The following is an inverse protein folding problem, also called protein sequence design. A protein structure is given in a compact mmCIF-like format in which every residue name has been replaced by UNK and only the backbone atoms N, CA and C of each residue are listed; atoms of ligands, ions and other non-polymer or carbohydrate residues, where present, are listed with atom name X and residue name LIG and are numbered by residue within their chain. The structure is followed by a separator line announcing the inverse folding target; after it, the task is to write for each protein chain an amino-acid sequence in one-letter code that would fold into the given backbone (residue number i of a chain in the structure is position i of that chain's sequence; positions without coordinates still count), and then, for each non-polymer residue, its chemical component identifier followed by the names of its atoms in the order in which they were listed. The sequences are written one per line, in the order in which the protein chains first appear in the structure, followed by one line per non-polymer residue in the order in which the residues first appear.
data_IF_528875276109
#
_entry.id   IF_528875276109
#
_cell.length_a   1.000
_cell.length_b   1.000
_cell.length_c   1.000
_cell.angle_alpha   90.00
_cell.angle_beta   90.00
_cell.angle_gamma   90.00
#
_symmetry.space_group_name_H-M   'P 1'
#
loop_
_entity.id
_entity.type
_entity.pdbx_description
1 polymer ?
#
# COMPACT_ATOMS: atom_id res chain seq x y z
N UNK A 1 -4.03 -18.73 -15.22
CA UNK A 1 -5.14 -17.60 -15.49
C UNK A 1 -6.43 -18.30 -15.23
N UNK A 2 -7.42 -17.62 -14.59
CA UNK A 2 -8.58 -18.49 -13.83
C UNK A 2 -9.16 -17.88 -15.07
N UNK A 3 -9.77 -18.35 -16.15
CA UNK A 3 -10.53 -18.13 -17.26
C UNK A 3 -11.37 -20.02 -17.29
N UNK A 4 -12.23 -19.86 -18.26
CA UNK A 4 -13.20 -20.88 -18.68
C UNK A 4 -12.52 -22.02 -19.12
N UNK A 5 -11.52 -22.52 -18.66
CA UNK A 5 -10.81 -23.89 -19.33
C UNK A 5 -11.37 -25.07 -19.54
N UNK A 6 -12.04 -25.36 -20.38
CA UNK A 6 -12.60 -27.02 -21.12
C UNK A 6 -11.48 -27.64 -20.45
N UNK A 7 -11.65 -28.44 -19.35
CA UNK A 7 -10.67 -29.76 -19.28
C UNK A 7 -10.95 -30.39 -20.56
N UNK A 8 -10.07 -30.86 -21.41
CA UNK A 8 -10.30 -31.72 -22.18
C UNK A 8 -10.01 -32.98 -21.95
N UNK A 9 -9.57 -33.36 -20.99
CA UNK A 9 -9.75 -34.92 -20.47
C UNK A 9 -10.92 -35.47 -20.31
N UNK A 10 -11.91 -34.64 -19.54
CA UNK A 10 -13.14 -34.92 -18.90
C UNK A 10 -13.78 -34.48 -19.28
N UNK A 11 -14.06 -33.10 -20.27
CA UNK A 11 -15.26 -32.24 -21.02
C UNK A 11 -15.52 -31.44 -20.12
N UNK A 12 -15.43 -31.23 -18.69
CA UNK A 12 -15.60 -30.24 -17.78
C UNK A 12 -15.03 -28.73 -17.88
N UNK A 13 -16.03 -27.97 -17.62
CA UNK A 13 -15.78 -26.22 -17.64
C UNK A 13 -14.96 -26.03 -16.37
N UNK A 14 -14.25 -25.62 -16.59
CA UNK A 14 -13.98 -24.91 -14.83
C UNK A 14 -14.17 -23.11 -14.84
N UNK A 15 -15.18 -22.89 -14.06
CA UNK A 15 -15.68 -21.68 -13.08
C UNK A 15 -14.30 -21.04 -12.93
N UNK A 16 -14.31 -19.58 -12.80
CA UNK A 16 -13.52 -18.70 -12.18
C UNK A 16 -13.76 -18.88 -10.88
N UNK A 17 -12.65 -18.45 -9.65
CA UNK A 17 -12.98 -18.72 -8.57
C UNK A 17 -12.80 -16.70 -8.16
N UNK A 18 -13.87 -16.03 -8.00
CA UNK A 18 -14.32 -15.21 -7.89
C UNK A 18 -14.29 -14.21 -6.70
N UNK A 19 -14.10 -15.26 -5.43
CA UNK A 19 -14.31 -15.04 -3.98
C UNK A 19 -12.97 -13.41 -3.72
N UNK A 20 -13.45 -12.76 -2.90
CA UNK A 20 -12.32 -11.89 -2.85
C UNK A 20 -12.10 -11.06 -3.85
N UNK A 21 -12.51 -11.02 -4.77
CA UNK A 21 -11.92 -10.00 -6.49
C UNK A 21 -12.95 -9.21 -6.59
N UNK A 22 -12.14 -7.60 -6.76
CA UNK A 22 -13.51 -6.85 -7.66
C UNK A 22 -13.46 -6.60 -8.74
N UNK A 23 -14.50 -6.64 -9.30
CA UNK A 23 -15.19 -6.48 -10.50
C UNK A 23 -14.30 -5.08 -11.73
N UNK A 24 -13.60 -5.24 -12.33
CA UNK A 24 -13.19 -4.08 -13.51
C UNK A 24 -13.78 -4.50 -14.50
N UNK A 25 -13.72 -3.67 -15.35
CA UNK A 25 -14.42 -3.30 -17.03
C UNK A 25 -12.71 -3.65 -17.68
N UNK A 26 -12.55 -4.91 -18.34
CA UNK A 26 -11.31 -5.20 -19.10
C UNK A 26 -11.09 -4.12 -20.15
N UNK A 27 -9.99 -3.90 -20.41
CA UNK A 27 -9.55 -3.18 -21.74
C UNK A 27 -9.33 -1.52 -20.69
N UNK A 28 -9.93 -0.81 -20.35
CA UNK A 28 -9.66 0.00 -19.58
C UNK A 28 -8.48 0.71 -18.84
N UNK A 29 -7.79 -0.27 -18.83
CA UNK A 29 -6.85 0.16 -17.49
C UNK A 29 -5.14 -0.79 -17.73
N UNK A 30 -5.52 -1.64 -19.26
CA UNK A 30 -4.53 -2.94 -19.62
C UNK A 30 -4.95 -4.10 -18.81
N UNK A 31 -5.86 -4.43 -18.14
CA UNK A 31 -6.45 -5.33 -17.81
C UNK A 31 -7.34 -6.60 -18.79
N UNK A 32 -6.52 -7.66 -19.73
CA UNK A 32 -7.23 -8.19 -20.23
C UNK A 32 -8.63 -8.84 -19.75
N UNK A 33 -9.36 -9.78 -20.25
CA UNK A 33 -10.54 -10.59 -19.61
C UNK A 33 -9.81 -12.26 -19.37
N UNK A 34 -9.94 -12.23 -18.10
CA UNK A 34 -9.76 -12.96 -16.87
C UNK A 34 -8.36 -12.31 -16.46
N UNK A 35 -8.06 -11.25 -16.80
CA UNK A 35 -6.69 -11.10 -16.31
C UNK A 35 -6.78 -10.91 -14.48
N UNK A 36 -5.53 -10.66 -14.10
CA UNK A 36 -6.27 -10.25 -12.51
C UNK A 36 -4.66 -9.56 -12.25
N UNK A 37 -5.13 -8.27 -11.21
CA UNK A 37 -4.01 -7.59 -10.71
C UNK A 37 -4.06 -7.80 -8.97
N UNK A 38 -2.62 -7.70 -8.56
CA UNK A 38 -3.05 -7.48 -7.24
C UNK A 38 -3.36 -6.22 -6.80
N UNK A 39 -3.96 -6.06 -5.26
CA UNK A 39 -4.06 -5.11 -4.31
C UNK A 39 -2.64 -3.55 -4.78
N UNK A 40 -3.35 -2.77 -5.23
CA UNK A 40 -2.27 -1.39 -5.74
C UNK A 40 -2.98 -0.63 -5.08
N UNK A 41 -1.82 0.77 -4.38
CA UNK A 41 -1.77 1.90 -3.63
C UNK A 41 -1.49 3.12 -5.22
N UNK A 42 -1.66 4.25 -5.06
CA UNK A 42 -0.83 5.40 -5.71
C UNK A 42 0.22 5.80 -4.81
N UNK A 43 1.20 6.15 -5.38
CA UNK A 43 2.03 6.38 -4.94
C UNK A 43 1.96 7.48 -3.87
N UNK A 44 2.65 7.59 -2.35
CA UNK A 44 2.11 8.38 -1.61
C UNK A 44 3.71 9.34 -1.52
N UNK A 45 3.93 10.51 -1.40
CA UNK A 45 4.81 11.31 -1.50
C UNK A 45 4.49 12.40 -0.32
N UNK A 46 5.68 12.49 0.40
CA UNK A 46 6.35 13.81 1.31
C UNK A 46 7.70 14.30 1.35
N UNK A 47 7.67 15.15 1.84
CA UNK A 47 9.03 15.82 2.08
C UNK A 47 9.17 16.73 3.30
N UNK A 48 10.67 17.17 3.54
CA UNK A 48 10.86 18.07 4.14
C UNK A 48 12.03 19.33 3.93
N UNK A 49 11.74 20.10 3.66
CA UNK A 49 13.06 21.29 3.52
C UNK A 49 13.67 21.61 4.75
N UNK A 50 15.20 21.59 4.83
CA UNK A 50 16.30 22.38 5.62
C UNK A 50 16.68 23.57 5.16
N UNK A 51 16.27 24.45 5.61
CA UNK A 51 17.30 25.63 4.85
C UNK A 51 18.63 25.86 6.25
N UNK A 52 19.63 25.69 4.67
CA UNK A 52 20.60 26.22 4.37
C UNK A 52 22.04 26.20 5.79
N UNK A 53 23.08 26.19 5.62
CA UNK A 53 24.33 25.62 5.99
C UNK A 53 24.44 25.69 7.68
N UNK A 54 24.22 27.00 8.50
CA UNK A 54 23.75 27.25 9.57
C UNK A 54 22.67 27.24 10.89
N UNK A 55 21.41 26.55 10.05
CA UNK A 55 20.11 26.73 10.98
C UNK A 55 19.84 25.42 10.95
N UNK A 56 19.83 24.96 12.56
CA UNK A 56 19.35 23.82 12.95
C UNK A 56 17.62 23.94 12.57
N UNK A 57 17.79 23.31 11.17
CA UNK A 57 16.87 23.61 10.72
C UNK A 57 15.22 23.43 10.82
N UNK A 58 14.79 24.39 11.44
CA UNK A 58 13.06 24.41 11.89
C UNK A 58 12.36 23.71 10.94
N UNK A 59 12.24 22.65 10.99
CA UNK A 59 11.74 21.58 10.43
C UNK A 59 9.86 22.36 10.57
N UNK A 60 8.95 23.55 9.69
CA UNK A 60 8.05 23.81 9.70
C UNK A 60 7.05 22.34 10.06
N UNK A 61 6.51 22.66 11.14
CA UNK A 61 5.71 21.59 12.22
C UNK A 61 5.06 20.53 11.26
N UNK A 62 5.24 19.92 11.22
CA UNK A 62 4.86 18.34 10.39
C UNK A 62 2.98 18.80 10.71
N UNK A 63 2.34 18.04 9.89
CA UNK A 63 1.18 18.55 9.91
C UNK A 63 0.66 16.89 9.02
N UNK A 64 -0.26 16.28 9.47
CA UNK A 64 -1.33 14.97 8.80
C UNK A 64 -0.52 14.00 9.23
N UNK A 65 0.18 13.23 8.47
CA UNK A 65 1.12 12.09 8.80
C UNK A 65 2.19 11.92 8.89
N UNK A 66 2.79 13.17 8.92
CA UNK A 66 4.56 13.71 9.96
C UNK A 66 3.78 14.14 11.23
N UNK A 67 5.18 13.62 12.03
CA UNK A 67 5.35 13.96 13.42
C UNK A 67 6.63 14.21 13.17
N UNK A 68 6.89 14.95 14.31
CA UNK A 68 8.42 15.10 15.10
C UNK A 68 8.79 14.31 16.12
N UNK A 69 9.55 13.52 16.53
CA UNK A 69 9.95 12.84 17.46
C UNK A 69 11.38 13.04 17.95
N UNK A 70 11.67 13.37 18.96
CA UNK A 70 12.50 13.41 19.98
C UNK A 70 13.25 12.11 20.36
N UNK A 71 14.40 11.12 19.69
CA UNK A 71 15.03 9.87 20.42
C UNK A 71 16.31 10.40 20.76
N UNK A 72 16.02 9.93 22.46
CA UNK A 72 17.50 10.20 23.04
C UNK A 72 18.07 9.02 22.53
N UNK A 73 18.92 8.85 21.17
CA UNK A 73 20.18 7.50 20.58
C UNK A 73 21.20 8.29 22.01
N UNK A 74 21.70 7.63 22.13
CA UNK A 74 23.21 7.30 23.01
C UNK A 74 24.51 7.15 22.32
N UNK A 75 24.34 8.02 20.77
CA UNK A 75 25.55 7.90 20.13
C UNK A 75 26.93 8.02 20.98
N UNK A 76 27.50 6.96 21.47
CA UNK A 76 28.65 7.00 22.16
C UNK A 76 29.95 7.35 21.10
N UNK A 77 30.12 8.47 21.00
CA UNK A 77 31.48 9.10 20.11
C UNK A 77 32.42 8.64 21.03
N UNK A 78 33.02 7.87 20.16
CA UNK A 78 34.96 7.60 20.64
C UNK A 78 35.16 9.31 20.68
N UNK A 79 34.86 10.38 21.30
CA UNK A 79 35.37 11.80 21.14
C UNK A 79 37.10 11.41 21.72
N UNK A 80 38.19 11.43 20.77
CA UNK A 80 39.26 11.95 21.38
C UNK A 80 39.13 13.20 22.22
N UNK A 81 39.16 13.23 24.01
CA UNK A 81 39.57 14.44 24.20
C UNK A 81 38.59 15.70 24.12
N UNK A 82 37.75 15.66 24.96
CA UNK A 82 37.29 16.61 25.90
C UNK A 82 35.95 17.20 25.38
N UNK A 83 35.20 17.05 24.63
CA UNK A 83 33.56 17.30 24.34
C UNK A 83 32.46 16.23 24.18
N UNK A 84 32.07 15.89 25.39
CA UNK A 84 30.67 15.03 25.70
C UNK A 84 29.73 16.35 24.54
N UNK A 85 29.47 16.42 23.91
CA UNK A 85 28.21 17.01 23.27
C UNK A 85 26.57 15.68 23.40
N UNK A 86 25.74 16.22 23.65
CA UNK A 86 24.35 15.52 23.60
C UNK A 86 24.10 16.00 22.54
N UNK A 87 24.17 15.75 21.06
CA UNK A 87 23.49 16.19 20.22
C UNK A 87 22.36 15.33 20.18
N UNK A 88 21.20 16.27 20.21
CA UNK A 88 19.99 15.99 20.19
C UNK A 88 19.11 15.66 18.52
N UNK A 89 18.78 14.67 18.15
CA UNK A 89 18.51 14.81 16.76
C UNK A 89 17.00 14.41 17.06
N UNK A 90 16.38 15.75 16.65
CA UNK A 90 15.22 15.61 15.69
C UNK A 90 15.10 15.04 14.43
N UNK A 91 14.20 13.53 14.33
CA UNK A 91 14.13 13.17 13.01
C UNK A 91 12.17 13.35 13.00
N UNK A 92 11.99 13.28 11.48
CA UNK A 92 10.41 13.09 11.10
C UNK A 92 9.60 11.68 10.82
N UNK A 93 9.03 11.57 11.75
CA UNK A 93 8.60 9.99 11.13
C UNK A 93 7.05 10.25 10.18
N UNK A 94 7.04 9.42 9.45
CA UNK A 94 5.89 9.29 8.58
C UNK A 94 4.81 8.04 9.14
N UNK A 95 3.69 8.41 9.44
CA UNK A 95 2.91 7.38 9.60
C UNK A 95 1.49 7.86 9.18
N UNK A 96 0.96 7.20 8.15
CA UNK A 96 -0.30 7.24 7.42
C UNK A 96 -1.76 7.10 8.21
N UNK A 97 -1.28 6.11 9.31
CA UNK A 97 -2.50 5.84 10.36
C UNK A 97 -3.40 7.29 10.86
N UNK A 98 -2.43 8.31 11.20
CA UNK A 98 -3.04 9.21 11.51
C UNK A 98 -4.25 10.06 10.33
N UNK A 99 -4.14 9.85 9.10
CA UNK A 99 -4.86 10.17 7.78
C UNK A 99 -5.60 9.75 7.51
N UNK A 100 -5.25 7.99 7.06
CA UNK A 100 -6.14 7.01 7.00
C UNK A 100 -6.33 6.24 7.55
N UNK A 101 -7.67 5.37 7.41
CA UNK A 101 -7.96 4.38 8.12
C UNK A 101 -6.67 2.93 7.32
N UNK A 102 -6.31 2.12 8.77
CA UNK A 102 -5.28 1.16 8.27
C UNK A 102 -6.07 -0.27 8.69
N UNK A 103 -5.94 -1.02 7.76
CA UNK A 103 -6.32 -2.29 7.70
C UNK A 103 -5.13 -3.49 7.27
N UNK A 104 -5.12 -4.60 7.12
CA UNK A 104 -4.09 -5.76 6.66
C UNK A 104 -4.28 -5.57 5.42
N UNK A 105 -5.13 -4.82 4.49
CA UNK A 105 -5.29 -5.24 3.01
C UNK A 105 -5.80 -3.86 2.90
N UNK A 106 -5.72 -3.20 1.31
CA UNK A 106 -5.53 -2.50 0.60
C UNK A 106 -6.95 -2.54 0.09
N UNK A 107 -8.21 -2.17 0.82
CA UNK A 107 -9.33 -2.56 0.48
C UNK A 107 -10.19 -1.12 0.21
N UNK A 108 -10.94 -0.97 -0.68
CA UNK A 108 -11.98 0.42 -0.54
C UNK A 108 -13.08 -0.65 0.40
N UNK A 109 -13.98 0.62 0.32
CA UNK A 109 -15.28 -0.36 1.25
C UNK A 109 -16.30 -1.05 -0.17
N UNK A 110 -16.66 -2.26 0.85
CA UNK A 110 -17.54 -3.30 -0.41
C UNK A 110 -18.41 -3.98 0.34
N UNK A 111 -19.39 -4.36 -0.63
CA UNK A 111 -20.46 -5.14 0.00
C UNK A 111 -20.66 -6.72 -0.96
N UNK A 112 -20.88 -7.53 0.14
CA UNK A 112 -20.44 -9.03 -0.38
C UNK A 112 -22.18 -9.40 -1.19
N UNK A 113 -21.18 -9.89 -2.70
CA UNK A 113 -22.37 -10.91 -3.61
C UNK A 113 -21.78 -12.08 -4.14
N UNK A 114 -22.83 -13.07 -4.40
CA UNK A 114 -22.19 -14.12 -4.77
C UNK A 114 -22.29 -13.84 -6.43
N UNK A 115 -21.19 -14.44 -7.35
CA UNK A 115 -21.22 -14.15 -8.85
C UNK A 115 -21.84 -15.42 -8.98
N UNK A 116 -22.72 -15.15 -10.31
CA UNK A 116 -23.39 -16.75 -11.04
C UNK A 116 -23.19 -15.86 -12.32
N UNK A 117 -22.81 -17.16 -13.29
CA UNK A 117 -22.43 -17.44 -14.24
C UNK A 117 -23.65 -18.03 -14.96
N UNK A 118 -24.32 -17.32 -16.20
CA UNK A 118 -25.20 -18.37 -16.72
C UNK A 118 -24.29 -19.15 -18.33
N UNK A 119 -25.05 -20.67 -17.81
CA UNK A 119 -24.62 -21.72 -18.55
C UNK A 119 -25.42 -22.40 -19.71
N UNK A 120 -26.33 -21.19 -20.07
CA UNK A 120 -27.02 -21.80 -21.30
C UNK A 120 -28.43 -22.49 -21.06
N UNK A 121 -29.08 -23.29 -21.64
CA UNK A 121 -30.21 -24.04 -21.68
C UNK A 121 -29.45 -25.34 -22.23
N UNK A 122 -29.45 -26.32 -21.32
CA UNK A 122 -29.43 -27.58 -21.46
C UNK A 122 -29.48 -28.47 -22.60
N UNK A 123 -28.69 -28.44 -23.83
CA UNK A 123 -28.84 -29.17 -25.30
C UNK A 123 -29.71 -30.51 -25.03
N UNK A 124 -31.15 -31.18 -25.44
CA UNK A 124 -32.28 -32.22 -25.74
C UNK A 124 -31.41 -32.91 -25.96
#
# INVERSE_FOLDING_TARGET
MPFYALNLETGALRLPDLRGMYAEAAGFDGLDVGGVHGDTVRNVTGGFTSGGPQHVGTLSMPLGAFTLTNEDFPVNYAAGVGMARTDFYVYAKMDLSRVVPVGNANKPRAFGVLPCVYLGKPAS
#
